data_IF_707771130310
#
_entry.id   IF_707771130310
#
_cell.length_a   1.000
_cell.length_b   1.000
_cell.length_c   1.000
_cell.angle_alpha   90.00
_cell.angle_beta   90.00
_cell.angle_gamma   90.00
#
_symmetry.space_group_name_H-M   'P 1'
#
loop_
_entity.id
_entity.type
_entity.pdbx_description
1 polymer ?
#
# COMPACT_ATOMS: atom_id res chain seq x y z
N UNK A 1 -16.73 10.22 15.85
CA UNK A 1 -16.84 11.72 16.79
C UNK A 1 -15.97 11.40 17.86
N UNK A 2 -16.43 10.49 19.17
CA UNK A 2 -15.50 10.44 20.21
C UNK A 2 -13.97 10.04 19.88
N UNK A 3 -13.70 8.90 19.04
CA UNK A 3 -11.99 8.10 18.40
C UNK A 3 -11.69 9.78 17.82
N UNK A 4 -11.93 10.21 16.80
CA UNK A 4 -11.76 11.31 15.92
C UNK A 4 -10.96 12.33 16.99
N UNK A 5 -12.10 12.53 18.07
CA UNK A 5 -11.55 14.12 18.92
C UNK A 5 -10.52 13.33 20.02
N UNK A 6 -10.42 12.34 20.33
CA UNK A 6 -9.14 11.05 20.81
C UNK A 6 -8.13 11.67 20.10
N UNK A 7 -7.54 11.59 18.93
CA UNK A 7 -6.65 11.86 17.84
C UNK A 7 -6.22 13.22 17.77
N UNK A 8 -7.03 13.81 17.60
CA UNK A 8 -6.65 15.75 17.73
C UNK A 8 -6.16 16.12 19.31
N UNK A 9 -6.14 15.62 20.46
CA UNK A 9 -5.95 15.78 21.41
C UNK A 9 -4.32 15.22 21.86
N UNK A 10 -3.52 15.79 22.18
CA UNK A 10 -2.19 16.16 22.60
C UNK A 10 -1.34 14.41 22.78
N UNK A 11 -2.29 13.20 23.11
CA UNK A 11 -2.10 12.31 24.03
C UNK A 11 -1.46 11.00 23.59
N UNK A 12 -1.62 11.38 22.12
CA UNK A 12 -0.89 10.16 21.41
C UNK A 12 -0.07 10.88 20.43
N UNK A 13 1.21 10.28 20.50
CA UNK A 13 2.54 11.50 20.00
C UNK A 13 2.51 10.43 18.10
N UNK A 14 1.57 9.75 18.01
CA UNK A 14 1.61 9.48 16.30
C UNK A 14 -0.19 9.18 15.51
N UNK A 15 -0.36 10.49 15.57
CA UNK A 15 -2.00 9.96 14.92
C UNK A 15 -2.14 9.42 13.47
N UNK A 16 -0.78 9.28 12.50
CA UNK A 16 -0.79 8.95 11.85
C UNK A 16 -0.89 7.11 11.56
N UNK A 17 0.11 6.58 12.92
CA UNK A 17 -0.44 5.45 13.02
C UNK A 17 -1.92 4.68 13.51
N UNK A 18 -2.45 5.49 14.12
CA UNK A 18 -4.01 5.43 14.58
C UNK A 18 -4.88 5.31 13.57
N UNK A 19 -4.79 6.59 12.59
CA UNK A 19 -6.05 6.43 11.65
C UNK A 19 -4.98 5.39 10.55
N UNK A 20 -4.18 5.02 10.34
CA UNK A 20 -3.54 3.57 9.55
C UNK A 20 -4.27 2.23 9.93
N UNK A 21 -3.89 2.24 11.23
CA UNK A 21 -5.16 1.18 11.80
C UNK A 21 -6.59 1.28 12.26
N UNK A 22 -6.88 2.52 12.08
CA UNK A 22 -8.92 2.74 11.31
C UNK A 22 -9.04 1.85 10.46
N UNK A 23 -7.87 2.82 9.04
CA UNK A 23 -8.33 2.73 7.95
C UNK A 23 -8.24 0.78 7.51
N UNK A 24 -7.42 0.17 8.30
CA UNK A 24 -7.50 -0.93 8.37
C UNK A 24 -8.71 -2.02 8.71
N UNK A 25 -8.78 -0.99 9.98
CA UNK A 25 -10.31 -1.48 10.62
C UNK A 25 -11.38 -1.66 9.49
N UNK A 26 -11.35 -0.03 8.64
CA UNK A 26 -12.75 -0.55 7.80
C UNK A 26 -12.67 -1.22 6.51
N UNK A 27 -10.92 -0.77 6.12
CA UNK A 27 -10.99 -2.09 4.79
C UNK A 27 -11.09 -3.50 4.80
N UNK A 28 -11.20 -4.16 6.36
CA UNK A 28 -11.34 -5.79 6.86
C UNK A 28 -12.99 -5.88 6.70
N UNK A 29 -13.76 -4.61 6.82
CA UNK A 29 -15.19 -4.94 7.44
C UNK A 29 -15.89 -4.43 5.55
N UNK A 30 -14.97 -4.18 4.57
CA UNK A 30 -15.22 -4.10 3.33
C UNK A 30 -15.50 -2.54 3.10
N UNK A 31 -15.80 -1.13 4.16
CA UNK A 31 -15.84 -0.22 4.43
C UNK A 31 -14.85 0.98 3.46
N UNK A 32 -14.48 0.41 2.40
CA UNK A 32 -13.19 0.50 1.71
C UNK A 32 -13.43 2.44 1.59
N UNK A 33 -14.33 3.26 1.54
CA UNK A 33 -14.14 4.67 1.19
C UNK A 33 -14.05 5.18 2.82
N UNK A 34 -14.48 4.76 3.70
CA UNK A 34 -14.24 5.11 5.03
C UNK A 34 -12.30 4.65 5.15
N UNK A 35 -11.86 3.04 4.64
CA UNK A 35 -10.65 3.12 4.85
C UNK A 35 -9.58 4.43 3.82
N UNK A 36 -9.88 4.99 2.87
CA UNK A 36 -9.50 5.33 2.20
C UNK A 36 -9.42 6.85 2.46
N UNK A 37 -10.47 7.75 3.51
CA UNK A 37 -10.81 8.51 4.50
C UNK A 37 -9.48 8.37 5.67
N UNK A 38 -9.66 7.41 6.11
CA UNK A 38 -8.76 6.94 7.48
C UNK A 38 -7.22 6.98 6.52
N UNK A 39 -6.76 6.44 6.10
CA UNK A 39 -5.38 6.85 5.36
C UNK A 39 -4.65 8.07 4.77
N UNK A 40 -5.93 8.55 4.31
CA UNK A 40 -5.32 10.03 4.12
C UNK A 40 -5.61 11.03 4.60
N UNK A 41 -6.18 10.74 6.32
CA UNK A 41 -6.15 11.34 7.33
C UNK A 41 -4.62 10.86 8.38
N UNK A 42 -4.35 9.87 7.87
CA UNK A 42 -2.54 9.21 8.38
C UNK A 42 -1.57 9.60 7.14
N UNK A 43 -1.83 10.36 6.11
CA UNK A 43 -1.10 10.45 5.63
C UNK A 43 -0.89 12.52 5.65
N UNK A 44 -2.10 12.72 5.90
CA UNK A 44 -2.01 14.15 6.24
C UNK A 44 -1.37 14.63 7.77
N UNK A 45 -1.54 13.88 8.68
CA UNK A 45 -0.57 13.67 9.64
C UNK A 45 1.10 13.65 9.51
N UNK A 46 1.25 12.49 9.00
CA UNK A 46 2.75 12.18 8.36
C UNK A 46 2.69 11.96 6.77
N UNK A 47 3.07 12.33 5.89
CA UNK A 47 3.08 13.03 4.44
C UNK A 47 4.03 12.11 4.01
N UNK A 48 5.13 11.35 4.87
CA UNK A 48 6.33 9.82 4.28
C UNK A 48 6.03 8.76 4.79
N UNK A 49 4.58 9.04 5.33
CA UNK A 49 4.03 7.44 5.78
C UNK A 49 3.59 6.31 4.75
N UNK A 50 4.86 5.46 4.30
CA UNK A 50 4.85 4.70 3.30
C UNK A 50 3.68 3.71 3.49
N UNK A 51 3.77 3.58 4.87
CA UNK A 51 2.45 2.88 5.14
C UNK A 51 0.81 2.83 4.85
N UNK A 52 0.69 4.15 5.09
CA UNK A 52 -0.93 4.38 4.72
C UNK A 52 -0.96 4.57 3.37
N UNK A 53 0.23 4.51 1.88
CA UNK A 53 -0.34 5.04 0.95
C UNK A 53 -0.12 3.43 0.12
N UNK A 54 0.69 2.44 1.04
CA UNK A 54 0.61 0.65 0.51
C UNK A 54 -0.87 0.61 0.87
N UNK A 55 -1.23 0.39 1.97
CA UNK A 55 -2.87 0.35 2.08
C UNK A 55 -3.85 1.14 1.15
N UNK A 56 -3.55 2.26 0.97
CA UNK A 56 -4.41 3.00 0.58
C UNK A 56 -4.40 2.16 -1.46
N UNK A 57 -3.05 2.03 -1.65
CA UNK A 57 -3.24 1.29 -3.10
C UNK A 57 -3.80 0.05 -3.06
N UNK A 58 -3.88 -1.02 -2.24
CA UNK A 58 -4.53 -2.15 -1.96
C UNK A 58 -6.26 -2.10 -1.57
N UNK A 59 -6.65 -0.53 -1.00
CA UNK A 59 -7.96 0.02 -1.23
C UNK A 59 -8.67 0.39 -2.34
N UNK A 60 -7.60 0.72 -3.04
CA UNK A 60 -8.54 1.49 -4.44
C UNK A 60 -8.12 0.00 -5.20
N UNK A 61 -7.47 -0.65 -5.53
CA UNK A 61 -7.71 -2.47 -5.85
C UNK A 61 -8.83 -2.66 -5.83
N UNK A 62 -9.51 -2.48 -4.22
CA UNK A 62 -10.40 -3.41 -3.77
C UNK A 62 -11.97 -2.48 -4.04
N UNK A 63 -11.68 -1.36 -4.54
CA UNK A 63 -12.46 -0.50 -5.29
C UNK A 63 -12.48 -0.43 -7.30
N UNK A 64 -11.63 -1.36 -7.78
CA UNK A 64 -11.26 -1.46 -9.19
C UNK A 64 -10.92 0.18 -9.12
N UNK A 65 -10.14 0.88 -8.75
CA UNK A 65 -9.36 2.39 -9.13
C UNK A 65 -7.88 2.43 -9.50
N UNK A 66 -7.95 1.61 -10.41
CA UNK A 66 -6.74 0.94 -10.92
C UNK A 66 -5.41 2.35 -11.23
N UNK A 67 -5.98 3.45 -11.73
CA UNK A 67 -4.77 4.35 -11.67
C UNK A 67 -4.59 4.93 -10.52
N UNK A 68 -5.21 5.22 -9.65
CA UNK A 68 -5.58 5.62 -8.28
C UNK A 68 -4.18 4.52 -7.45
N UNK A 69 -4.94 3.42 -7.14
CA UNK A 69 -3.84 2.30 -6.60
C UNK A 69 -2.74 2.38 -7.28
N UNK A 70 -2.13 2.27 -8.51
CA UNK A 70 -0.74 3.04 -9.24
C UNK A 70 -0.34 3.73 -8.42
N UNK A 71 -0.66 5.20 -8.32
CA UNK A 71 -0.39 6.07 -7.40
C UNK A 71 -0.20 5.84 -6.14
N UNK A 72 -1.22 5.75 -5.45
CA UNK A 72 -0.57 5.34 -4.20
C UNK A 72 0.91 4.11 -3.87
N UNK A 73 1.12 2.96 -4.68
CA UNK A 73 1.98 2.02 -4.67
C UNK A 73 3.77 3.31 -5.02
N UNK A 74 3.57 3.76 -6.30
CA UNK A 74 4.19 4.79 -6.57
C UNK A 74 5.07 5.02 -5.44
N UNK A 75 3.99 6.35 -4.89
CA UNK A 75 3.98 7.24 -3.69
C UNK A 75 4.49 6.46 -2.35
N UNK A 76 4.12 5.33 -1.85
CA UNK A 76 4.84 4.26 -1.04
C UNK A 76 5.95 3.77 -1.15
N UNK A 77 6.39 3.40 -2.60
CA UNK A 77 7.93 3.34 -3.04
C UNK A 77 8.86 4.35 -2.66
N UNK A 78 8.35 5.19 -3.03
CA UNK A 78 8.93 6.71 -3.29
C UNK A 78 9.29 6.97 -1.85
N UNK A 79 8.46 7.01 -0.70
CA UNK A 79 8.99 7.05 0.93
C UNK A 79 9.82 5.77 1.42
N UNK A 80 9.35 4.56 1.20
CA UNK A 80 10.15 3.25 0.99
C UNK A 80 10.89 2.78 0.39
N UNK A 81 11.75 3.15 -0.35
CA UNK A 81 12.42 2.56 -1.92
C UNK A 81 12.70 1.01 -1.30
N UNK A 82 13.39 0.62 -0.13
CA UNK A 82 13.82 -0.33 0.13
C UNK A 82 13.10 -1.33 0.90
N UNK A 83 11.68 -1.08 0.91
CA UNK A 83 10.37 -2.12 0.89
C UNK A 83 9.64 -2.75 0.16
N UNK A 84 10.32 -4.24 0.19
CA UNK A 84 9.59 -4.93 -0.86
C UNK A 84 8.06 -5.28 -1.33
N UNK A 85 7.73 -4.59 -0.66
CA UNK A 85 5.76 -4.90 -0.63
C UNK A 85 5.18 -3.95 -1.50
N UNK A 86 5.50 -2.62 -1.59
CA UNK A 86 4.60 -1.87 -2.87
C UNK A 86 5.39 -2.44 -4.02
N UNK A 87 6.49 -2.81 -4.26
CA UNK A 87 7.13 -3.42 -5.14
C UNK A 87 6.31 -4.54 -5.89
N UNK A 88 6.11 -5.39 -4.66
CA UNK A 88 5.37 -6.46 -5.33
C UNK A 88 3.60 -6.29 -5.51
N UNK A 89 3.38 -5.65 -4.85
CA UNK A 89 1.83 -5.47 -5.02
C UNK A 89 1.41 -4.62 -6.56
N UNK A 90 2.50 -3.48 -6.41
CA UNK A 90 2.22 -3.09 -7.82
C UNK A 90 2.82 -4.11 -9.14
N UNK A 91 3.82 -4.98 -9.00
CA UNK A 91 4.02 -5.65 -9.77
C UNK A 91 2.71 -6.29 -10.21
N UNK A 92 1.79 -6.89 -9.35
CA UNK A 92 0.42 -8.03 -9.69
C UNK A 92 -0.23 -6.88 -10.16
N UNK A 93 -0.28 -5.88 -9.50
CA UNK A 93 -1.30 -5.12 -10.25
C UNK A 93 -1.21 -5.10 -11.78
N UNK A 94 0.03 -4.83 -11.95
CA UNK A 94 0.71 -4.45 -13.67
C UNK A 94 0.37 -5.61 -14.41
N UNK A 95 0.61 -6.46 -13.79
CA UNK A 95 -0.09 -8.05 -14.86
C UNK A 95 -1.71 -8.20 -14.91
N UNK A 96 -2.38 -8.17 -14.04
CA UNK A 96 -3.61 -7.84 -14.33
C UNK A 96 -3.71 -6.60 -15.20
N UNK A 97 -3.43 -5.57 -14.96
CA UNK A 97 -3.77 -4.47 -16.31
C UNK A 97 -2.89 -5.00 -17.33
N UNK A 98 -2.27 -5.97 -17.69
CA UNK A 98 -1.32 -6.34 -18.80
C UNK A 98 -0.57 -5.74 -19.12
N UNK A 99 0.36 -5.38 -18.23
CA UNK A 99 1.77 -4.30 -18.64
C UNK A 99 2.83 -5.15 -17.91
N UNK A 100 3.16 -6.41 -18.86
CA UNK A 100 3.78 -6.97 -17.87
C UNK A 100 5.56 -7.12 -18.05
N UNK A 101 5.98 -5.82 -19.32
CA UNK A 101 7.52 -4.90 -18.86
C UNK A 101 7.46 -4.77 -17.81
N UNK A 102 6.42 -3.94 -17.38
CA UNK A 102 5.98 -3.06 -15.98
C UNK A 102 6.36 -4.17 -14.92
N UNK A 103 5.41 -4.97 -15.10
CA UNK A 103 5.93 -6.10 -14.09
C UNK A 103 7.24 -6.94 -13.92
N UNK A 104 7.39 -7.13 -14.43
CA UNK A 104 8.67 -7.71 -14.51
C UNK A 104 10.07 -6.82 -13.62
N UNK A 105 10.06 -5.84 -13.92
CA UNK A 105 10.75 -4.52 -13.52
C UNK A 105 10.51 -4.79 -11.62
N UNK A 106 9.24 -4.76 -11.90
CA UNK A 106 8.81 -4.87 -10.46
C UNK A 106 8.89 -5.86 -9.50
N UNK A 107 8.56 -7.04 -9.49
CA UNK A 107 8.94 -8.44 -9.32
C UNK A 107 10.94 -8.52 -9.26
N UNK A 108 11.69 -7.86 -10.00
CA UNK A 108 12.93 -8.30 -10.28
C UNK A 108 13.67 -7.11 -8.87
N UNK A 109 12.62 -5.49 -8.35
CA UNK A 109 12.58 -4.84 -7.46
C UNK A 109 12.49 -5.97 -6.44
N UNK A 110 11.58 -6.54 -6.03
CA UNK A 110 11.39 -7.17 -4.89
C UNK A 110 12.15 -8.39 -4.32
N UNK A 111 12.50 -8.92 -5.63
CA UNK A 111 13.58 -10.06 -5.32
C UNK A 111 14.88 -10.05 -4.70
N UNK A 112 15.01 -8.29 -5.40
CA UNK A 112 16.59 -7.95 -5.02
C UNK A 112 16.53 -7.25 -3.40
N UNK A 113 14.97 -6.44 -3.00
CA UNK A 113 15.28 -5.86 -1.52
C UNK A 113 14.29 -7.16 -0.43
N UNK A 114 13.58 -8.33 -0.86
CA UNK A 114 13.28 -9.05 0.28
C UNK A 114 14.17 -9.80 0.54
N UNK A 115 15.27 -9.52 1.89
CA UNK A 115 15.57 -10.13 2.41
C UNK A 115 15.15 -11.15 3.30
N UNK A 116 14.02 -10.89 3.86
CA UNK A 116 13.19 -12.20 4.62
C UNK A 116 12.95 -13.19 3.76
N UNK A 117 12.67 -13.03 1.84
CA UNK A 117 12.01 -14.11 1.54
C UNK A 117 10.72 -14.18 1.61
N UNK A 118 10.14 -13.39 2.11
CA UNK A 118 8.31 -13.33 2.18
C UNK A 118 8.04 -13.39 0.87
N UNK A 119 8.38 -12.26 -0.40
CA UNK A 119 7.72 -11.92 -1.02
C UNK A 119 8.15 -12.77 -2.54
N UNK A 120 9.62 -13.49 -2.22
CA UNK A 120 10.54 -13.30 -3.50
C UNK A 120 9.92 -14.45 -3.87
N UNK A 121 9.51 -15.80 -3.23
CA UNK A 121 8.96 -17.15 -3.64
C UNK A 121 7.89 -16.49 -4.56
N UNK A 122 6.67 -16.17 -4.36
CA UNK A 122 5.78 -15.15 -5.23
C UNK A 122 5.87 -14.90 -6.11
N UNK A 123 6.89 -13.96 -6.45
CA UNK A 123 7.81 -13.39 -6.91
C UNK A 123 8.22 -13.53 -8.30
N UNK A 124 9.08 -14.82 -7.85
CA UNK A 124 9.88 -15.56 -9.00
C UNK A 124 8.97 -16.42 -9.57
N UNK A 125 7.77 -17.23 -9.05
CA UNK A 125 6.59 -18.22 -9.76
C UNK A 125 6.01 -17.26 -10.50
N UNK A 126 5.23 -15.85 -10.28
CA UNK A 126 4.76 -14.77 -11.48
C UNK A 126 6.12 -14.38 -12.02
N UNK A 127 7.03 -14.27 -12.16
CA UNK A 127 7.77 -13.58 -12.98
C UNK A 127 8.19 -14.56 -13.97
N UNK A 128 8.26 -16.16 -13.87
CA UNK A 128 8.32 -17.57 -14.50
C UNK A 128 7.07 -17.58 -15.30
N UNK A 129 5.63 -17.33 -15.14
CA UNK A 129 4.63 -17.34 -15.80
C UNK A 129 4.36 -16.27 -16.81
N UNK A 130 5.10 -15.15 -17.12
CA UNK A 130 4.60 -13.91 -17.84
C UNK A 130 6.10 -14.68 -19.17
N UNK A 131 5.05 -14.51 -20.48
CA UNK A 131 5.55 -15.05 -21.76
C UNK A 131 6.00 -14.03 -22.23
#
# INVERSE_FOLDING_TARGET
>A
KCFEKALENTLYPTPHFAYNNLGQAYYNKGEYKKAVESYLKAIKYQPSFSMAFHYLGITYEAMNEWDKAIGAYKESIQYAPKDPRSHFYLGKLYLKLEKPSLAIKKFQATIRLDKTNTFTPEAKNLLGKIK
#
